data_IF_894999226469
#
_entry.id   IF_894999226469
#
_cell.length_a   1.000
_cell.length_b   1.000
_cell.length_c   1.000
_cell.angle_alpha   90.00
_cell.angle_beta   90.00
_cell.angle_gamma   90.00
#
_symmetry.space_group_name_H-M   'P 1'
#
loop_
_entity.id
_entity.type
_entity.pdbx_description
1 polymer ?
#
# COMPACT_ATOMS: atom_id res chain seq x y z
N UNK A 1 22.56 9.10 -27.69
CA UNK A 1 21.33 7.98 -27.64
C UNK A 1 21.50 6.94 -26.70
N UNK A 2 20.87 7.48 -25.31
CA UNK A 2 21.02 6.30 -24.36
C UNK A 2 19.37 5.47 -24.32
N UNK A 3 19.69 4.69 -24.30
CA UNK A 3 18.87 3.00 -24.33
C UNK A 3 17.89 3.56 -23.22
N UNK A 4 16.74 3.96 -23.53
CA UNK A 4 15.64 3.98 -22.33
C UNK A 4 16.15 3.24 -21.26
N UNK A 5 16.24 4.17 -19.67
CA UNK A 5 16.29 3.73 -18.85
C UNK A 5 14.81 3.38 -18.48
N UNK A 6 14.29 1.76 -18.31
CA UNK A 6 13.45 1.57 -17.86
C UNK A 6 13.47 1.79 -16.28
N UNK A 7 12.23 2.86 -16.36
CA UNK A 7 12.40 3.27 -14.60
C UNK A 7 11.85 2.03 -13.62
N UNK A 8 12.79 1.69 -13.22
CA UNK A 8 12.48 1.02 -12.10
C UNK A 8 11.08 1.34 -11.26
N UNK A 9 10.37 -0.06 -11.25
CA UNK A 9 9.23 0.47 -10.22
C UNK A 9 9.44 -0.05 -8.85
N UNK A 10 9.33 0.78 -7.76
CA UNK A 10 10.00 0.17 -6.43
C UNK A 10 8.38 0.83 -5.81
N UNK A 11 8.01 -0.50 -5.59
CA UNK A 11 6.85 -0.51 -4.46
C UNK A 11 6.89 -1.17 -2.87
N UNK A 12 6.29 -0.38 -2.16
CA UNK A 12 5.58 -0.73 -0.71
C UNK A 12 4.36 -1.07 -0.63
N UNK A 13 3.81 -2.08 -0.39
CA UNK A 13 2.52 -2.63 -0.27
C UNK A 13 2.14 -2.59 0.89
N UNK A 14 1.00 -2.32 1.28
CA UNK A 14 0.33 -2.77 2.44
C UNK A 14 -1.02 -3.31 2.27
N UNK A 15 -0.88 -5.04 2.30
CA UNK A 15 -1.93 -5.56 2.24
C UNK A 15 -2.68 -6.10 3.74
N UNK A 16 -4.13 -5.48 3.31
CA UNK A 16 -5.29 -6.10 4.66
C UNK A 16 -6.26 -7.02 4.11
N UNK A 17 -5.37 -8.16 4.61
CA UNK A 17 -6.40 -9.54 4.54
C UNK A 17 -6.87 -9.36 5.32
N UNK A 18 -8.45 -10.08 5.29
CA UNK A 18 -9.58 -9.68 6.64
C UNK A 18 -10.73 -8.62 5.98
N UNK A 19 -11.21 -8.16 7.41
CA UNK A 19 -12.19 -7.63 7.61
C UNK A 19 -12.52 -6.41 8.76
N UNK A 20 -12.62 -5.32 8.15
CA UNK A 20 -12.90 -4.07 9.84
C UNK A 20 -14.10 -4.35 10.10
N UNK A 21 -14.17 -4.26 10.98
CA UNK A 21 -15.43 -3.95 12.31
C UNK A 21 -16.69 -2.54 11.68
N UNK A 22 -15.66 -1.60 10.73
CA UNK A 22 -16.57 -0.81 10.04
C UNK A 22 -15.18 -0.75 8.98
N UNK A 23 -16.10 -1.01 7.60
CA UNK A 23 -15.31 -1.49 6.39
C UNK A 23 -15.06 0.20 5.98
N UNK A 24 -16.34 1.13 5.72
CA UNK A 24 -16.03 2.22 5.56
C UNK A 24 -15.41 3.14 6.43
N UNK A 25 -15.66 3.23 7.95
CA UNK A 25 -15.10 3.99 8.81
C UNK A 25 -13.12 3.79 8.69
N UNK A 26 -12.83 2.85 8.09
CA UNK A 26 -11.58 2.36 8.00
C UNK A 26 -11.17 3.03 6.97
N UNK A 27 -11.87 2.71 5.55
CA UNK A 27 -11.65 3.54 4.13
C UNK A 27 -11.50 5.24 4.41
N UNK A 28 -12.58 5.67 5.18
CA UNK A 28 -12.64 7.37 5.56
C UNK A 28 -11.40 7.31 6.14
N UNK A 29 -10.92 6.56 7.31
CA UNK A 29 -9.41 7.44 8.28
C UNK A 29 -8.44 6.95 7.26
N UNK A 30 -8.55 6.21 6.59
CA UNK A 30 -7.13 5.93 5.64
C UNK A 30 -7.09 7.00 4.82
N UNK A 31 -7.92 7.89 4.08
CA UNK A 31 -8.09 8.66 3.15
C UNK A 31 -7.88 9.77 3.78
N UNK A 32 -8.48 10.22 5.00
CA UNK A 32 -8.52 11.62 5.10
C UNK A 32 -7.61 11.90 6.22
N UNK A 33 -6.94 10.93 6.74
CA UNK A 33 -5.55 11.10 7.68
C UNK A 33 -4.60 10.72 7.62
N UNK A 34 -4.51 8.95 7.49
CA UNK A 34 -3.46 7.76 7.24
C UNK A 34 -2.92 8.81 6.25
N UNK A 35 -3.46 8.77 5.12
CA UNK A 35 -2.64 8.74 3.88
C UNK A 35 -2.03 10.17 4.12
N UNK A 36 -2.35 11.10 4.63
CA UNK A 36 -1.47 12.60 4.96
C UNK A 36 -0.12 12.13 5.81
N UNK A 37 -0.43 11.26 6.49
CA UNK A 37 1.31 10.67 7.20
C UNK A 37 1.77 10.36 5.92
N UNK A 38 1.41 9.46 5.37
CA UNK A 38 2.31 8.90 4.30
C UNK A 38 2.78 9.47 3.37
N UNK A 39 2.13 10.40 2.76
CA UNK A 39 2.28 11.61 2.22
C UNK A 39 3.83 12.34 2.77
N UNK A 40 4.41 12.12 3.76
CA UNK A 40 5.30 13.19 4.50
C UNK A 40 6.45 11.79 4.35
N UNK A 41 6.73 10.88 4.12
CA UNK A 41 8.00 9.77 4.08
C UNK A 41 8.67 10.24 3.06
N UNK A 42 9.79 10.57 3.34
CA UNK A 42 10.93 11.42 2.29
C UNK A 42 11.17 9.93 0.92
N UNK A 43 10.84 10.79 0.04
CA UNK A 43 11.09 9.81 -1.06
C UNK A 43 10.11 9.39 -1.82
N UNK A 44 8.63 9.20 -1.16
CA UNK A 44 7.25 8.69 -1.75
C UNK A 44 6.88 9.60 -3.27
N UNK A 45 6.74 9.34 -4.15
CA UNK A 45 5.78 9.56 -5.38
C UNK A 45 4.48 9.36 -5.51
N UNK A 46 4.26 8.52 -4.97
CA UNK A 46 2.55 7.90 -4.84
C UNK A 46 1.72 7.00 -4.01
N UNK A 47 0.37 7.35 -3.57
CA UNK A 47 -0.24 6.63 -2.77
C UNK A 47 -1.20 6.04 -3.70
N UNK A 48 -1.50 4.82 -4.02
CA UNK A 48 -2.80 4.24 -4.73
C UNK A 48 -3.72 3.42 -3.93
N UNK A 49 -4.68 3.47 -3.22
CA UNK A 49 -5.35 2.85 -2.85
C UNK A 49 -6.59 1.55 -3.98
N UNK A 50 -6.00 0.25 -3.56
CA UNK A 50 -7.11 -0.28 -4.10
C UNK A 50 -7.83 -1.11 -3.49
N UNK A 51 -8.91 -1.22 -3.62
CA UNK A 51 -10.45 -1.56 -3.08
C UNK A 51 -11.02 -2.95 -3.85
N UNK A 52 -11.28 -3.91 -3.22
CA UNK A 52 -11.84 -5.32 -3.81
C UNK A 52 -13.12 -4.45 -4.45
N UNK A 53 -13.10 -5.66 -6.25
CA UNK A 53 -14.25 -5.41 -7.34
C UNK A 53 -14.56 -6.86 -7.08
N UNK A 54 -16.30 -6.91 -7.49
CA UNK A 54 -16.80 -8.12 -7.94
C UNK A 54 -15.99 -8.90 -9.28
N UNK A 55 -15.75 -9.78 -9.45
CA UNK A 55 -14.79 -10.68 -10.64
C UNK A 55 -15.60 -12.44 -11.12
N UNK A 56 -15.53 -12.87 -12.03
CA UNK A 56 -15.58 -13.92 -12.16
C UNK A 56 -14.74 -14.58 -13.25
N UNK A 57 -14.00 -15.52 -12.77
CA UNK A 57 -13.10 -15.92 -13.78
C UNK A 57 -13.91 -17.74 -13.58
N UNK A 58 -14.13 -18.18 -15.08
CA UNK A 58 -14.61 -19.75 -15.31
C UNK A 58 -13.21 -20.71 -14.54
N UNK A 59 -12.24 -20.54 -14.48
CA UNK A 59 -11.40 -21.08 -14.02
C UNK A 59 -11.39 -21.49 -12.19
N UNK A 60 -10.94 -22.32 -11.54
CA UNK A 60 -11.39 -22.64 -10.14
C UNK A 60 -10.08 -21.87 -9.44
N UNK A 61 -10.12 -20.84 -9.28
CA UNK A 61 -9.13 -19.71 -9.11
C UNK A 61 -9.53 -19.24 -7.32
N UNK A 62 -8.33 -19.37 -6.51
CA UNK A 62 -8.48 -18.47 -4.97
C UNK A 62 -8.47 -17.47 -5.26
N UNK A 63 -10.06 -16.16 -5.08
CA UNK A 63 -9.83 -15.03 -4.96
C UNK A 63 -9.32 -14.48 -3.94
N UNK A 64 -9.17 -14.98 -2.51
CA UNK A 64 -8.15 -14.12 -1.44
C UNK A 64 -9.73 -13.46 -1.14
N UNK A 65 -8.97 -12.79 0.16
CA UNK A 65 -9.93 -12.17 1.25
C UNK A 65 -9.48 -10.62 1.19
N UNK A 66 -8.81 -10.05 0.19
CA UNK A 66 -8.18 -8.27 0.61
C UNK A 66 -9.17 -7.50 0.97
N UNK A 67 -8.88 -6.75 1.90
CA UNK A 67 -10.58 -5.40 1.79
C UNK A 67 -9.70 -4.22 1.34
N UNK A 68 -8.13 -3.91 1.31
CA UNK A 68 -7.48 -2.94 0.84
C UNK A 68 -5.85 -3.20 0.68
N UNK A 69 -5.64 -2.60 -0.54
CA UNK A 69 -3.92 -2.47 -0.45
C UNK A 69 -3.69 -1.22 -1.20
N UNK A 70 -3.00 -0.69 0.11
CA UNK A 70 -1.79 0.59 -0.38
C UNK A 70 -0.64 0.66 -1.18
N UNK A 71 -0.86 0.85 -2.38
CA UNK A 71 0.87 0.83 -3.02
C UNK A 71 1.44 2.17 -2.88
N UNK A 72 2.37 2.55 -1.78
CA UNK A 72 3.45 3.40 -1.99
C UNK A 72 4.44 3.37 -3.10
N UNK A 73 4.59 4.29 -4.14
CA UNK A 73 5.81 4.14 -5.00
C UNK A 73 7.23 5.13 -4.78
N UNK A 74 8.41 4.64 -5.16
CA UNK A 74 9.73 5.26 -4.79
C UNK A 74 10.23 5.20 -6.30
N UNK A 75 11.43 5.68 -6.22
CA UNK A 75 11.77 6.18 -7.15
C UNK A 75 13.26 4.47 -7.30
N UNK A 76 13.33 4.64 -5.91
CA UNK A 76 14.89 3.71 -5.97
C UNK A 76 14.52 2.54 -4.65
N UNK A 77 15.24 1.27 -4.10
CA UNK A 77 15.44 0.76 -2.66
C UNK A 77 16.06 1.82 -1.94
N UNK A 78 16.76 2.20 -2.37
CA UNK A 78 17.24 3.71 -1.29
C UNK A 78 16.42 4.11 -0.80
N UNK A 79 15.51 5.08 -2.08
CA UNK A 79 14.11 6.09 -1.57
C UNK A 79 13.48 5.50 -0.31
N UNK A 80 13.13 4.08 -1.25
CA UNK A 80 12.02 3.43 0.19
C UNK A 80 12.40 3.27 1.34
N UNK A 81 13.93 2.73 1.64
CA UNK A 81 14.39 2.54 2.94
C UNK A 81 14.18 3.76 3.94
N UNK A 82 15.06 5.41 3.26
CA UNK A 82 14.72 6.05 3.64
C UNK A 82 13.15 6.97 4.44
N UNK A 83 12.24 6.50 2.99
CA UNK A 83 11.28 6.69 3.57
C UNK A 83 10.29 5.45 4.73
N UNK A 84 11.03 4.51 4.63
CA UNK A 84 10.89 3.80 5.93
C UNK A 84 11.72 4.21 7.42
N UNK A 85 12.45 4.61 7.18
CA UNK A 85 13.20 5.37 8.59
C UNK A 85 12.54 6.22 8.95
N UNK A 86 12.09 7.18 8.09
CA UNK A 86 11.54 8.24 8.73
C UNK A 86 10.64 8.60 9.90
N UNK A 87 10.63 9.39 10.66
CA UNK A 87 10.00 10.03 11.90
C UNK A 87 8.08 9.52 11.24
N UNK A 88 7.52 10.06 9.90
CA UNK A 88 6.60 9.79 9.80
C UNK A 88 5.96 8.27 9.51
N UNK A 89 7.24 7.35 9.25
CA UNK A 89 6.82 6.20 8.92
C UNK A 89 6.49 5.51 10.68
N UNK A 90 7.03 6.39 11.53
CA UNK A 90 6.39 5.83 13.01
C UNK A 90 5.39 6.49 13.50
N UNK A 91 4.78 7.87 13.29
CA UNK A 91 4.08 8.15 13.62
C UNK A 91 2.65 7.58 12.59
N UNK A 92 3.10 7.48 11.17
CA UNK A 92 2.17 6.55 10.75
C UNK A 92 1.60 4.84 11.44
N UNK A 93 2.33 4.25 11.71
CA UNK A 93 2.72 3.05 12.48
C UNK A 93 1.89 3.69 13.85
N UNK A 94 1.76 4.59 14.39
CA UNK A 94 1.00 4.65 16.08
C UNK A 94 -0.24 4.94 15.22
N UNK A 95 -0.50 6.00 14.56
CA UNK A 95 -2.07 5.86 13.44
C UNK A 95 -2.65 5.02 13.49
N UNK A 96 -2.01 3.85 13.60
CA UNK A 96 -3.10 2.76 12.99
C UNK A 96 -3.73 2.15 14.27
N UNK A 97 -3.42 2.16 15.52
CA UNK A 97 -4.06 2.77 16.91
C UNK A 97 -5.60 3.04 16.81
N UNK A 98 -6.10 3.87 15.95
CA UNK A 98 -6.45 4.93 15.61
C UNK A 98 -7.80 4.71 14.47
N UNK A 99 -7.25 3.20 13.76
CA UNK A 99 -8.29 2.46 13.26
C UNK A 99 -9.09 1.80 13.38
N UNK A 100 -10.75 1.65 13.13
CA UNK A 100 -11.73 0.42 13.50
C UNK A 100 -10.83 -0.50 13.60
N UNK A 101 -11.12 -1.97 15.04
CA UNK A 101 -10.29 -3.07 14.59
C UNK A 101 -10.62 -3.81 13.30
N UNK A 102 -9.57 -3.99 13.20
CA UNK A 102 -9.44 -4.96 12.34
C UNK A 102 -9.02 -6.28 12.62
N UNK A 103 -9.66 -7.77 11.70
CA UNK A 103 -9.46 -8.62 12.33
C UNK A 103 -9.03 -9.57 10.65
N UNK A 104 -7.83 -10.30 11.24
CA UNK A 104 -6.89 -10.84 9.99
C UNK A 104 -5.68 -10.36 10.08
N UNK A 105 -4.88 -10.26 8.51
CA UNK A 105 -3.48 -9.99 8.80
C UNK A 105 -3.42 -8.82 7.77
N UNK A 106 -2.34 -8.42 8.19
CA UNK A 106 -1.46 -6.83 7.35
C UNK A 106 -0.23 -7.31 6.87
N UNK A 107 0.04 -7.64 5.73
CA UNK A 107 1.36 -7.91 5.17
C UNK A 107 1.64 -6.25 4.31
N UNK A 108 3.35 -6.16 4.87
CA UNK A 108 4.29 -4.87 4.68
C UNK A 108 4.99 -5.68 3.70
N UNK A 109 5.02 -5.42 2.63
CA UNK A 109 5.80 -5.83 1.07
C UNK A 109 6.71 -5.16 0.20
N UNK A 110 7.43 -5.31 0.09
CA UNK A 110 8.68 -4.33 -0.54
C UNK A 110 9.02 -5.18 -1.92
N UNK A 111 8.29 -4.77 -3.20
CA UNK A 111 8.89 -5.33 -4.35
C UNK A 111 8.72 -4.14 -5.66
N UNK A 112 9.74 -5.06 -6.04
CA UNK A 112 10.18 -4.49 -8.11
C UNK A 112 9.69 -4.69 -9.09
N UNK A 113 8.93 -4.15 -9.56
CA UNK A 113 7.80 -4.24 -10.63
C UNK A 113 9.03 -3.85 -11.90
N UNK A 114 8.79 -5.00 -13.16
CA UNK A 114 9.24 -5.02 -14.35
C UNK A 114 7.71 -5.17 -15.34
N UNK A 115 7.58 -4.07 -16.21
CA UNK A 115 7.11 -4.05 -17.20
C UNK A 115 6.82 -5.26 -18.36
N UNK A 116 6.52 -5.99 -18.90
CA UNK A 116 6.94 -6.71 -19.50
C UNK A 116 5.84 -6.56 -20.98
N UNK A 117 4.84 -6.22 -20.84
CA UNK A 117 4.28 -5.58 -22.38
C UNK A 117 2.91 -4.40 -22.21
#
# INVERSE_FOLDING_TARGET
MTIGEERQMISYFVRYDGRSANPEGFLHHYRSKHAQLLQRFDGIQGLTLHTPVDWSDPCPVQKGDVSLLAQMTFESTEALNQGLASDARRVARADFENFPDFEGHIFHQALQGEKIF
#
